data_IF_737129465906
#
_entry.id   IF_737129465906
#
_cell.length_a   1.000
_cell.length_b   1.000
_cell.length_c   1.000
_cell.angle_alpha   90.00
_cell.angle_beta   90.00
_cell.angle_gamma   90.00
#
_symmetry.space_group_name_H-M   'P 1'
#
loop_
_entity.id
_entity.type
_entity.pdbx_description
1 polymer ?
#
# COMPACT_ATOMS: atom_id res chain seq x y z
N UNK A 1 -4.45 -1.25 -16.14
CA UNK A 1 -3.96 -0.34 -15.56
C UNK A 1 -3.35 0.80 -14.71
N UNK A 2 -4.26 0.89 -13.20
CA UNK A 2 -4.08 1.14 -12.33
C UNK A 2 -3.29 0.93 -11.32
N UNK A 3 -3.58 -1.18 -11.49
CA UNK A 3 -2.58 -1.85 -10.76
C UNK A 3 -1.03 -1.61 -10.91
N UNK A 4 -0.94 -1.76 -12.38
CA UNK A 4 0.70 -1.75 -12.75
C UNK A 4 0.78 -0.21 -12.50
N UNK A 5 0.28 1.04 -12.01
CA UNK A 5 0.84 2.26 -12.08
C UNK A 5 0.87 1.97 -10.30
N UNK A 6 0.37 1.39 -9.62
CA UNK A 6 0.39 1.59 -7.96
C UNK A 6 1.65 0.44 -8.31
N UNK A 7 1.73 -0.55 -8.70
CA UNK A 7 2.76 -1.52 -8.29
C UNK A 7 4.30 -0.69 -8.50
N UNK A 8 4.02 0.25 -9.79
CA UNK A 8 5.31 1.29 -10.45
C UNK A 8 5.60 1.84 -9.01
N UNK A 9 4.82 2.96 -8.28
CA UNK A 9 5.04 3.57 -7.12
C UNK A 9 5.75 3.15 -6.20
N UNK A 10 5.17 1.84 -5.68
CA UNK A 10 5.93 0.95 -4.66
C UNK A 10 7.29 0.48 -5.13
N UNK A 11 6.85 -0.30 -6.37
CA UNK A 11 8.67 -0.62 -6.55
C UNK A 11 9.77 0.39 -6.90
N UNK A 12 9.58 2.21 -7.50
CA UNK A 12 10.28 3.00 -7.64
C UNK A 12 10.52 3.50 -6.20
N UNK A 13 9.75 3.13 -5.24
CA UNK A 13 10.19 4.20 -3.73
C UNK A 13 9.48 5.40 -4.01
N UNK A 14 8.62 5.45 -5.07
CA UNK A 14 7.76 6.85 -4.79
C UNK A 14 7.01 7.46 -3.60
N UNK A 15 7.93 7.24 -2.57
CA UNK A 15 6.91 7.55 -1.26
C UNK A 15 6.02 8.77 -1.10
N UNK A 16 6.57 9.85 -2.17
CA UNK A 16 5.11 10.83 -2.11
C UNK A 16 3.82 10.62 -2.50
N UNK A 17 3.79 9.39 -3.46
CA UNK A 17 2.67 9.39 -4.03
C UNK A 17 2.00 7.79 -3.23
N UNK A 18 2.81 7.21 -2.03
CA UNK A 18 2.23 6.46 -1.19
C UNK A 18 0.91 6.65 -0.42
N UNK A 19 0.21 7.63 -0.39
CA UNK A 19 -1.28 8.08 -0.40
C UNK A 19 -2.14 7.72 -1.53
N UNK A 20 -1.46 7.71 -2.39
CA UNK A 20 -2.43 7.11 -3.82
C UNK A 20 -2.56 5.67 -3.95
N UNK A 21 -1.20 4.97 -3.41
CA UNK A 21 -1.62 3.27 -3.02
C UNK A 21 -2.50 3.14 -1.99
N UNK A 22 -2.29 3.48 -1.07
CA UNK A 22 -2.80 3.61 0.22
C UNK A 22 -4.79 4.11 -0.32
N UNK A 23 -5.15 4.79 -0.81
CA UNK A 23 -6.61 5.12 -1.48
C UNK A 23 -6.50 4.00 -2.35
N UNK A 24 -6.36 3.44 -3.23
CA UNK A 24 -6.20 2.26 -4.40
C UNK A 24 -6.25 0.69 -3.08
N UNK A 25 -5.74 0.78 -1.87
CA UNK A 25 -5.66 -0.41 -1.40
C UNK A 25 -7.30 -0.14 -0.16
N UNK A 26 -7.56 0.65 -0.18
CA UNK A 26 -8.95 1.26 0.53
C UNK A 26 -9.80 0.74 -0.04
N UNK A 27 -10.01 1.43 -1.51
CA UNK A 27 -11.16 1.17 -2.90
C UNK A 27 -11.30 -0.52 -3.27
N UNK A 28 -10.07 -1.26 -3.47
CA UNK A 28 -9.90 -2.36 -3.65
C UNK A 28 -10.55 -3.21 -2.56
N UNK A 29 -10.00 -3.03 -1.05
CA UNK A 29 -10.93 -3.44 -0.01
C UNK A 29 -12.32 -3.68 0.68
N UNK A 30 -12.67 -2.16 0.08
CA UNK A 30 -14.16 -1.92 0.20
C UNK A 30 -15.22 -3.45 -0.87
N UNK A 31 -14.18 -3.11 -2.07
CA UNK A 31 -15.42 -4.03 -3.17
C UNK A 31 -14.48 -5.37 -2.81
N UNK A 32 -13.64 -5.82 -1.95
CA UNK A 32 -12.97 -7.07 -1.94
C UNK A 32 -12.76 -7.29 -0.39
N UNK A 33 -13.69 -7.74 0.54
CA UNK A 33 -13.69 -6.90 2.38
C UNK A 33 -13.06 -8.08 2.84
N UNK A 34 -12.39 -8.95 2.44
CA UNK A 34 -11.37 -10.40 2.56
C UNK A 34 -10.02 -10.45 2.04
N UNK A 35 -10.10 -9.63 1.03
CA UNK A 35 -8.19 -9.50 -0.02
C UNK A 35 -7.49 -9.77 1.41
N UNK A 36 -7.68 -9.35 2.33
CA UNK A 36 -6.09 -9.42 3.06
C UNK A 36 -7.39 -9.50 4.38
N UNK A 37 -6.33 -10.08 5.39
CA UNK A 37 -6.85 -9.86 6.82
C UNK A 37 -6.55 -8.81 7.47
N UNK A 38 -7.65 -8.17 8.82
CA UNK A 38 -7.38 -6.92 9.16
C UNK A 38 -6.21 -6.43 9.53
N UNK A 39 -5.35 -7.63 10.31
CA UNK A 39 -3.60 -7.57 10.11
C UNK A 39 -3.01 -6.88 9.21
N UNK A 40 -2.92 -7.46 7.93
CA UNK A 40 -2.01 -7.40 6.89
C UNK A 40 -3.05 -6.18 6.59
N UNK A 41 -4.01 -5.46 6.24
CA UNK A 41 -4.59 -4.44 6.03
C UNK A 41 -3.90 -3.20 6.39
N UNK A 42 -4.02 -3.59 8.15
CA UNK A 42 -3.16 -2.37 9.00
C UNK A 42 -1.82 -2.22 8.73
N UNK A 43 -1.23 -3.53 8.55
CA UNK A 43 0.42 -3.13 8.16
C UNK A 43 0.76 -3.07 7.31
N UNK A 44 -0.33 -2.44 6.29
CA UNK A 44 0.23 -2.33 4.93
C UNK A 44 -0.04 -0.57 4.99
N UNK A 45 -1.23 -0.20 6.00
CA UNK A 45 -1.70 1.06 5.22
C UNK A 45 -0.93 1.98 6.37
N UNK A 46 -0.52 1.57 7.65
CA UNK A 46 0.18 2.27 8.19
C UNK A 46 1.78 2.28 7.81
N UNK A 47 2.40 1.00 7.10
CA UNK A 47 3.78 0.96 6.52
C UNK A 47 3.67 2.12 5.65
N UNK A 48 2.97 2.37 4.55
CA UNK A 48 2.74 3.48 3.78
C UNK A 48 2.50 4.59 4.22
N UNK A 49 1.50 4.92 4.97
CA UNK A 49 1.67 6.41 6.30
C UNK A 49 3.08 6.50 6.72
N UNK A 50 3.43 5.54 7.56
CA UNK A 50 5.02 5.55 8.36
C UNK A 50 5.63 6.27 7.34
N UNK A 51 6.39 5.57 6.17
CA UNK A 51 7.27 6.08 5.18
C UNK A 51 7.10 7.42 4.78
N UNK A 52 6.02 7.72 4.41
CA UNK A 52 5.06 8.99 3.83
C UNK A 52 5.22 10.28 4.53
N UNK A 53 5.18 10.05 6.16
CA UNK A 53 5.38 10.98 7.12
C UNK A 53 6.76 11.30 7.01
N UNK A 54 7.51 9.66 7.76
CA UNK A 54 9.11 9.81 8.09
C UNK A 54 9.39 10.89 6.73
N UNK A 55 9.23 10.88 5.63
CA UNK A 55 10.13 11.23 4.43
C UNK A 55 9.40 12.55 4.61
N UNK A 56 8.52 13.24 5.04
CA UNK A 56 7.92 14.53 4.84
C UNK A 56 8.76 15.22 6.16
N UNK A 57 8.49 14.50 7.43
CA UNK A 57 9.38 15.23 8.28
C UNK A 57 10.97 15.33 7.96
N UNK A 58 11.43 14.55 7.39
CA UNK A 58 12.70 14.30 7.15
C UNK A 58 13.29 15.86 5.44
N UNK A 59 12.18 16.01 4.91
CA UNK A 59 12.47 17.18 4.07
C UNK A 59 12.37 18.70 3.94
N UNK A 60 10.78 18.50 5.54
CA UNK A 60 10.44 19.83 5.40
C UNK A 60 11.45 20.54 7.01
N UNK A 61 10.75 21.65 6.75
CA UNK A 61 11.57 23.35 7.71
C UNK A 61 10.74 22.93 8.73
N UNK A 62 11.36 23.29 10.37
CA UNK A 62 10.56 23.18 11.52
C UNK A 62 9.44 24.36 11.15
N UNK A 63 9.33 24.77 11.09
CA UNK A 63 7.93 26.13 10.61
C UNK A 63 6.94 25.43 9.56
N UNK A 64 7.31 24.60 8.91
CA UNK A 64 5.66 24.01 8.08
C UNK A 64 5.05 22.41 8.75
N UNK A 65 5.41 22.30 9.73
CA UNK A 65 5.12 20.83 10.48
C UNK A 65 3.32 20.95 11.14
N UNK A 66 3.11 21.98 10.99
CA UNK A 66 1.80 22.66 11.01
C UNK A 66 0.50 21.65 10.18
N UNK A 67 1.09 21.59 8.79
CA UNK A 67 0.28 20.91 7.82
C UNK A 67 0.34 19.96 8.15
N UNK A 68 1.93 18.88 8.43
CA UNK A 68 1.63 17.73 8.72
C UNK A 68 1.05 17.35 10.01
N UNK A 69 0.80 18.25 10.85
CA UNK A 69 0.20 18.00 12.12
C UNK A 69 -1.15 17.65 11.70
N UNK A 70 -1.91 18.65 10.86
CA UNK A 70 -3.61 18.50 9.92
C UNK A 70 -3.06 17.49 9.22
N UNK A 71 -2.56 17.07 8.51
CA UNK A 71 -2.64 15.36 7.74
C UNK A 71 -2.36 14.58 9.10
N UNK A 72 -1.42 14.33 9.74
CA UNK A 72 -1.76 12.92 11.15
C UNK A 72 -2.85 13.31 11.78
N UNK A 73 -3.48 14.57 12.22
CA UNK A 73 -5.03 14.51 12.51
C UNK A 73 -6.24 13.83 11.44
N UNK A 74 -5.70 14.06 9.72
CA UNK A 74 -6.78 14.26 8.91
C UNK A 74 -6.76 12.68 8.41
N UNK A 75 -5.67 12.24 8.63
CA UNK A 75 -5.29 10.29 8.43
C UNK A 75 -5.97 9.35 9.59
N UNK A 76 -6.44 10.19 10.81
CA UNK A 76 -6.74 9.40 11.83
C UNK A 76 -8.26 10.17 12.54
N UNK A 77 -9.25 10.01 12.13
CA UNK A 77 -10.58 10.35 12.41
C UNK A 77 -10.42 9.59 13.67
N UNK A 78 -11.02 10.10 14.41
CA UNK A 78 -10.53 9.67 15.97
C UNK A 78 -11.32 8.60 16.35
N UNK A 79 -11.54 7.14 16.52
CA UNK A 79 -11.53 6.13 16.44
C UNK A 79 -12.48 5.79 17.70
N UNK A 80 -13.69 5.79 16.92
CA UNK A 80 -14.85 5.81 17.53
C UNK A 80 -15.87 4.98 16.50
N UNK A 81 -15.89 3.63 17.70
CA UNK A 81 -16.62 2.30 17.06
C UNK A 81 -16.17 1.28 16.27
N UNK A 82 -16.04 -0.30 17.16
CA UNK A 82 -15.68 -1.44 16.55
C UNK A 82 -14.08 -2.04 16.27
N UNK A 83 -13.67 -1.58 17.48
CA UNK A 83 -12.27 -2.62 17.31
C UNK A 83 -11.55 -3.10 18.48
N UNK A 84 -10.93 -4.21 17.55
CA UNK A 84 -10.78 -5.69 18.96
C UNK A 84 -9.71 -4.84 19.59
N UNK A 85 -9.48 -5.17 21.02
CA UNK A 85 -8.40 -4.44 21.86
C UNK A 85 -6.54 -5.17 21.53
N UNK A 86 -6.84 -5.57 20.74
CA UNK A 86 -4.81 -6.03 20.62
C UNK A 86 -4.66 -5.01 19.25
N UNK A 87 -6.01 -4.42 18.79
CA UNK A 87 -5.30 -3.88 17.15
C UNK A 87 -5.66 -1.99 17.61
N UNK A 88 -6.24 -1.94 18.61
CA UNK A 88 -6.34 -0.14 18.79
C UNK A 88 -4.70 0.30 19.20
N UNK A 89 -3.67 -0.60 19.72
CA UNK A 89 -2.37 -0.51 20.04
C UNK A 89 -2.11 -0.15 18.72
N UNK A 90 -1.42 -0.62 17.57
CA UNK A 90 -0.56 -0.63 16.61
C UNK A 90 -1.08 1.12 16.21
N UNK A 91 -2.39 1.64 16.10
CA UNK A 91 -2.35 3.11 15.58
C UNK A 91 -2.02 4.30 16.24
N UNK A 92 -2.89 3.48 17.95
CA UNK A 92 -2.14 4.51 18.79
C UNK A 92 -0.65 4.78 19.00
N UNK A 93 -0.04 3.59 19.14
CA UNK A 93 1.76 3.84 19.04
C UNK A 93 2.21 4.41 17.69
N UNK A 94 1.47 4.43 16.62
CA UNK A 94 1.73 5.03 15.26
C UNK A 94 1.43 6.58 15.81
N UNK A 95 0.40 6.74 16.34
CA UNK A 95 -0.16 8.74 16.55
C UNK A 95 0.42 9.15 17.47
N UNK A 96 1.13 8.32 18.80
CA UNK A 96 1.84 9.00 19.73
C UNK A 96 3.01 8.78 19.47
N UNK A 97 3.79 8.22 18.18
CA UNK A 97 5.27 8.55 17.85
C UNK A 97 5.23 9.67 16.73
N UNK A 98 4.30 10.05 15.98
CA UNK A 98 4.50 11.18 15.39
C UNK A 98 3.93 12.37 16.02
N UNK A 99 2.95 12.47 16.93
CA UNK A 99 2.97 13.43 17.81
C UNK A 99 4.37 13.97 18.61
N UNK A 100 4.84 12.97 19.12
CA UNK A 100 6.21 12.95 19.83
C UNK A 100 7.34 13.77 19.05
N UNK A 101 7.30 13.02 17.81
CA UNK A 101 8.45 13.82 16.62
C UNK A 101 8.11 14.84 16.46
N UNK A 102 6.60 15.73 15.95
CA UNK A 102 6.13 16.98 16.27
C UNK A 102 6.46 17.93 17.27
N UNK A 103 6.29 17.52 18.48
CA UNK A 103 6.56 17.96 19.79
C UNK A 103 7.71 18.17 20.07
N UNK A 104 8.88 17.32 20.30
CA UNK A 104 10.22 17.59 20.55
C UNK A 104 11.42 16.71 19.38
N UNK A 105 12.01 18.73 19.01
CA UNK A 105 12.96 18.82 17.77
C UNK A 105 14.07 17.99 18.01
N UNK A 106 14.47 18.08 19.61
CA UNK A 106 15.55 17.49 19.42
C UNK A 106 15.58 15.47 19.58
N UNK A 107 14.94 15.28 19.91
CA UNK A 107 13.97 13.72 19.80
C UNK A 107 13.77 13.40 18.24
N UNK A 108 13.33 14.31 17.57
CA UNK A 108 12.54 13.85 16.02
C UNK A 108 14.26 14.41 15.43
N UNK A 109 15.64 14.92 15.65
CA UNK A 109 16.67 14.82 15.08
C UNK A 109 16.92 13.56 15.33
N UNK A 110 17.32 13.32 16.41
CA UNK A 110 17.93 12.22 17.07
C UNK A 110 17.52 10.83 16.43
N UNK A 111 15.78 10.90 15.93
CA UNK A 111 15.49 9.78 15.65
C UNK A 111 15.76 9.43 14.20
N UNK A 112 15.46 10.57 13.54
CA UNK A 112 15.79 11.03 11.49
C UNK A 112 17.13 10.34 11.53
N UNK A 113 18.29 10.68 12.37
CA UNK A 113 19.71 10.51 12.15
C UNK A 113 19.86 9.11 12.35
N UNK A 114 19.36 8.13 13.40
CA UNK A 114 19.75 7.43 14.12
C UNK A 114 18.89 6.05 14.17
N UNK A 115 17.31 6.39 13.98
CA UNK A 115 16.83 5.64 14.16
C UNK A 115 15.79 4.84 12.71
N UNK A 116 15.66 6.13 12.08
CA UNK A 116 14.51 6.12 10.60
C UNK A 116 16.00 4.97 9.78
N UNK A 117 16.76 5.61 9.62
CA UNK A 117 17.88 4.82 8.52
C UNK A 117 17.87 3.13 8.60
N UNK A 118 17.64 3.18 10.02
CA UNK A 118 17.92 1.40 10.17
C UNK A 118 16.75 1.02 10.41
N UNK A 119 15.25 1.35 10.71
CA UNK A 119 14.11 0.91 11.58
C UNK A 119 13.37 0.74 10.20
N UNK A 120 13.46 2.24 9.28
CA UNK A 120 12.46 2.46 8.44
C UNK A 120 13.63 2.29 7.02
N UNK A 121 14.66 1.69 6.86
CA UNK A 121 15.53 1.26 6.06
C UNK A 121 14.89 0.30 4.74
N UNK A 122 16.17 -0.48 4.02
CA UNK A 122 15.85 -0.98 2.75
C UNK A 122 15.13 -2.44 3.31
N UNK A 123 14.98 -2.46 4.50
CA UNK A 123 14.58 -3.83 5.23
C UNK A 123 13.24 -4.02 5.39
N UNK A 124 12.66 -2.47 5.40
CA UNK A 124 11.34 -2.02 6.02
C UNK A 124 10.94 -2.19 4.26
N UNK A 125 11.50 -1.04 3.45
CA UNK A 125 11.26 -0.73 1.89
C UNK A 125 10.23 -2.34 1.54
N UNK A 126 11.79 -3.42 1.61
CA UNK A 126 11.60 -4.54 0.87
C UNK A 126 10.34 -5.22 1.26
N UNK A 127 10.14 -4.94 2.75
CA UNK A 127 8.82 -5.90 3.36
C UNK A 127 7.44 -5.42 3.27
N UNK A 128 7.70 -4.04 2.81
CA UNK A 128 6.43 -3.10 2.51
C UNK A 128 5.72 -3.08 0.78
N UNK A 129 6.98 -3.84 0.27
CA UNK A 129 6.86 -3.80 -0.84
C UNK A 129 6.43 -5.16 -1.33
N UNK A 130 7.08 -6.31 -0.87
CA UNK A 130 6.48 -7.76 -0.33
C UNK A 130 4.96 -7.79 -0.29
N UNK A 131 4.38 -7.31 1.12
CA UNK A 131 3.21 -6.96 1.46
C UNK A 131 2.43 -6.80 0.35
N UNK A 132 2.83 -5.14 -0.67
CA UNK A 132 1.97 -4.89 -1.35
C UNK A 132 2.08 -5.69 -2.65
N UNK A 133 2.89 -6.99 -2.91
CA UNK A 133 2.77 -7.66 -3.90
C UNK A 133 2.17 -8.74 -3.53
N UNK A 134 1.95 -9.20 -2.57
CA UNK A 134 1.21 -10.09 -2.00
C UNK A 134 -0.44 -9.90 -2.25
N UNK A 135 -0.53 -8.42 -1.60
CA UNK A 135 -1.93 -7.98 -1.96
C UNK A 135 -2.35 -7.90 -3.50
N UNK A 136 -1.06 -7.44 -4.42
CA UNK A 136 -1.65 -8.14 -5.83
C UNK A 136 -1.93 -9.54 -6.15
N UNK A 137 -0.89 -10.09 -5.86
CA UNK A 137 -1.22 -11.29 -5.96
C UNK A 137 -2.58 -12.24 -5.52
N UNK A 138 -3.10 -11.73 -4.23
CA UNK A 138 -4.64 -12.09 -4.56
C UNK A 138 -5.68 -11.17 -4.84
N UNK A 139 -4.85 -10.09 -5.45
CA UNK A 139 -5.87 -9.31 -5.91
C UNK A 139 -6.35 -10.05 -7.37
N UNK A 140 -5.05 -10.50 -8.36
CA UNK A 140 -5.05 -11.05 -9.46
C UNK A 140 -5.62 -12.30 -9.86
N UNK A 141 -5.66 -13.37 -8.59
CA UNK A 141 -6.55 -14.29 -8.01
C UNK A 141 -8.02 -14.44 -8.08
N UNK A 142 -8.40 -12.94 -7.67
CA UNK A 142 -10.28 -13.07 -7.39
C UNK A 142 -10.29 -12.51 -9.13
N UNK A 143 -9.88 -11.22 -9.84
CA UNK A 143 -9.65 -11.24 -11.14
C UNK A 143 -9.47 -11.97 -12.21
N UNK A 144 -10.30 -13.66 -11.65
CA UNK A 144 -10.59 -14.08 -13.16
C UNK A 144 -10.32 -13.32 -14.53
N UNK A 145 -9.85 -13.46 -15.28
CA UNK A 145 -9.88 -12.97 -16.75
C UNK A 145 -11.46 -14.07 -17.18
N UNK A 146 -12.18 -13.20 -17.51
CA UNK A 146 -13.56 -14.31 -18.17
C UNK A 146 -13.24 -14.77 -19.23
N UNK A 147 -13.44 -15.86 -19.77
CA UNK A 147 -12.83 -16.41 -20.88
C UNK A 147 -14.41 -15.86 -21.84
N UNK A 148 -14.33 -15.93 -23.05
CA UNK A 148 -15.41 -15.45 -24.06
C UNK A 148 -16.73 -16.41 -23.44
N UNK A 149 -16.51 -17.18 -23.29
CA UNK A 149 -18.35 -18.02 -22.57
C UNK A 149 -18.68 -16.91 -21.47
N UNK A 150 -17.97 -16.75 -20.51
CA UNK A 150 -17.72 -15.94 -19.41
C UNK A 150 -18.01 -14.41 -19.73
N UNK A 151 -17.60 -13.84 -20.70
CA UNK A 151 -17.65 -12.63 -21.16
C UNK A 151 -19.33 -12.56 -22.05
N UNK A 152 -19.05 -13.52 -22.78
CA UNK A 152 -20.54 -13.67 -23.55
C UNK A 152 -22.36 -13.89 -22.53
N UNK A 153 -21.74 -14.38 -21.15
CA UNK A 153 -22.75 -14.35 -20.16
C UNK A 153 -23.23 -13.02 -19.57
N UNK A 154 -21.76 -11.99 -18.75
CA UNK A 154 -22.04 -10.34 -19.10
C UNK A 154 -22.32 -9.80 -19.97
N UNK A 155 -22.75 -9.65 -21.20
CA UNK A 155 -22.89 -9.17 -22.12
C UNK A 155 -24.57 -9.33 -22.09
N UNK A 156 -25.40 -8.90 -21.62
CA UNK A 156 -26.71 -8.92 -21.66
C UNK A 156 -27.31 -9.52 -22.98
N UNK A 157 -28.64 -10.15 -22.56
CA UNK A 157 -29.17 -10.96 -23.91
C UNK A 157 -29.89 -9.82 -24.44
N UNK A 158 -30.17 -8.67 -24.17
CA UNK A 158 -31.30 -7.46 -25.35
C UNK A 158 -30.09 -7.29 -25.97
N UNK A 159 -30.75 -6.91 -27.79
CA UNK A 159 -30.49 -6.69 -28.62
C UNK A 159 -29.63 -5.14 -28.73
N UNK A 160 -30.75 -4.14 -27.58
CA UNK A 160 -29.51 -3.32 -27.64
C UNK A 160 -28.27 -2.98 -26.63
N UNK A 161 -27.78 -4.16 -25.54
CA UNK A 161 -27.03 -4.28 -24.68
C UNK A 161 -25.86 -4.86 -25.96
N UNK A 162 -26.37 -5.46 -26.74
CA UNK A 162 -25.04 -6.44 -27.70
C UNK A 162 -24.57 -5.15 -28.88
N UNK A 163 -25.47 -4.59 -29.06
CA UNK A 163 -25.33 -3.03 -29.71
C UNK A 163 -24.17 -1.85 -29.22
N UNK A 164 -24.68 -1.98 -27.46
CA UNK A 164 -23.48 -1.19 -27.17
C UNK A 164 -22.33 -1.90 -26.79
N UNK A 165 -22.20 -3.05 -26.45
CA UNK A 165 -21.03 -3.51 -26.72
C UNK A 165 -19.84 -3.99 -27.57
N UNK A 166 -20.84 -3.89 -28.82
CA UNK A 166 -20.63 -4.26 -30.03
C UNK A 166 -19.90 -2.31 -30.25
N UNK A 167 -20.35 -1.35 -29.97
CA UNK A 167 -19.80 0.35 -29.88
C UNK A 167 -18.56 0.22 -29.34
N UNK A 168 -18.42 -0.18 -28.36
CA UNK A 168 -17.33 0.08 -27.21
C UNK A 168 -16.21 -1.00 -27.79
N UNK A 169 -16.41 -2.26 -28.32
CA UNK A 169 -15.45 -3.20 -29.00
C UNK A 169 -14.88 -2.83 -30.65
N UNK A 170 -15.46 -2.22 -31.30
CA UNK A 170 -15.54 -1.70 -32.60
C UNK A 170 -13.72 -0.83 -33.03
N UNK A 171 -12.58 -0.73 -32.17
CA UNK A 171 -11.63 -0.56 -32.66
C UNK A 171 -10.48 -1.41 -33.07
N UNK A 172 -10.69 -2.34 -34.15
CA UNK A 172 -10.10 -2.85 -34.52
C UNK A 172 -8.28 -2.70 -34.73
N UNK A 173 -7.69 -1.78 -34.36
CA UNK A 173 -6.88 -1.13 -33.96
C UNK A 173 -6.08 -1.30 -32.38
N UNK A 174 -6.82 -0.98 -32.02
CA UNK A 174 -6.64 -1.77 -30.31
C UNK A 174 -6.70 -3.03 -30.21
N UNK A 175 -7.53 -3.71 -30.97
CA UNK A 175 -7.22 -5.62 -30.96
C UNK A 175 -5.87 -6.09 -31.62
N UNK A 176 -4.99 -5.11 -32.88
CA UNK A 176 -3.88 -5.35 -33.13
C UNK A 176 -2.90 -4.76 -31.85
N UNK A 177 -2.81 -3.79 -31.92
CA UNK A 177 -1.81 -3.12 -30.69
C UNK A 177 -1.61 -4.59 -29.52
N UNK A 178 -3.06 -4.97 -28.74
CA UNK A 178 -3.19 -5.98 -27.55
C UNK A 178 -2.32 -7.35 -28.13
N UNK A 179 -2.67 -7.70 -29.20
CA UNK A 179 -2.10 -9.15 -29.55
C UNK A 179 -0.23 -9.02 -29.95
N UNK A 180 0.48 -7.34 -30.60
CA UNK A 180 1.53 -7.27 -30.61
C UNK A 180 2.05 -7.02 -29.19
N UNK A 181 1.31 -6.40 -28.45
CA UNK A 181 1.66 -5.76 -26.81
C UNK A 181 1.96 -7.48 -25.87
N UNK A 182 1.33 -8.22 -26.04
CA UNK A 182 0.91 -9.96 -26.01
C UNK A 182 2.73 -10.61 -26.39
N UNK A 183 2.51 -10.69 -27.46
CA UNK A 183 3.94 -11.19 -28.17
C UNK A 183 5.39 -11.18 -27.21
N UNK A 184 5.06 -9.53 -27.14
CA UNK A 184 6.40 -9.15 -26.17
C UNK A 184 6.59 -9.43 -25.20
N UNK A 185 5.63 -9.35 -24.38
CA UNK A 185 5.38 -9.98 -22.72
C UNK A 185 5.92 -11.11 -22.96
N UNK A 186 4.97 -12.39 -24.06
CA UNK A 186 5.53 -13.76 -23.55
C UNK A 186 7.10 -13.78 -23.92
N UNK A 187 7.78 -13.30 -24.40
CA UNK A 187 9.47 -12.84 -24.50
C UNK A 187 10.14 -12.50 -23.20
N UNK A 188 9.52 -12.17 -22.34
CA UNK A 188 10.23 -11.39 -21.10
C UNK A 188 9.94 -12.45 -19.38
N UNK A 189 8.85 -13.47 -20.07
CA UNK A 189 8.27 -14.47 -18.79
C UNK A 189 9.34 -15.63 -18.42
N UNK A 190 10.40 -16.20 -19.67
CA UNK A 190 11.26 -17.36 -19.72
C UNK A 190 12.09 -17.04 -18.82
N UNK A 191 12.30 -16.50 -17.26
CA UNK A 191 13.29 -16.68 -16.71
C UNK A 191 12.72 -16.58 -15.14
N UNK A 192 13.20 -17.91 -14.26
CA UNK A 192 13.07 -18.15 -12.87
C UNK A 192 11.71 -17.84 -11.84
N UNK A 193 11.16 -18.93 -11.12
CA UNK A 193 10.54 -18.82 -9.89
C UNK A 193 10.75 -19.87 -9.28
N UNK A 194 11.70 -19.51 -8.31
CA UNK A 194 11.68 -21.07 -6.96
C UNK A 194 10.91 -20.03 -5.67
N UNK A 195 9.67 -20.50 -5.06
CA UNK A 195 9.00 -20.25 -3.84
C UNK A 195 9.43 -20.81 -3.40
N UNK A 196 9.47 -20.29 -1.74
CA UNK A 196 9.79 -20.49 -0.40
C UNK A 196 8.60 -19.32 0.25
N UNK A 197 7.78 -20.08 1.49
CA UNK A 197 6.90 -18.88 2.11
C UNK A 197 7.22 -18.31 2.78
N UNK A 198 6.92 -17.05 3.36
CA UNK A 198 7.22 -15.79 3.37
C UNK A 198 7.61 -15.20 5.21
N UNK A 199 9.50 -14.56 5.02
CA UNK A 199 9.52 -13.86 6.58
C UNK A 199 9.40 -13.13 6.60
N UNK A 200 8.37 -12.13 5.71
CA UNK A 200 8.18 -10.58 5.42
C UNK A 200 7.03 -9.87 6.81
N UNK A 201 6.31 -10.61 6.79
CA UNK A 201 5.07 -10.42 7.43
C UNK A 201 5.93 -10.02 9.41
N UNK A 202 6.87 -10.93 9.31
CA UNK A 202 7.22 -11.48 10.70
C UNK A 202 8.48 -9.87 10.98
N UNK A 203 8.91 -9.43 9.66
CA UNK A 203 9.67 -8.50 9.73
C UNK A 203 9.29 -7.06 9.79
N UNK A 204 7.78 -6.70 9.20
CA UNK A 204 7.16 -5.43 9.19
C UNK A 204 6.55 -5.50 10.66
N UNK A 205 6.17 -6.54 11.62
CA UNK A 205 5.86 -6.73 12.31
C UNK A 205 6.53 -6.61 13.65
N UNK A 206 8.59 -6.44 13.12
CA UNK A 206 9.23 -6.34 14.16
C UNK A 206 9.63 -4.85 14.19
N UNK A 207 9.49 -4.22 12.85
CA UNK A 207 9.68 -2.85 12.88
C UNK A 207 8.43 -2.16 13.68
N UNK A 208 7.49 -2.71 13.54
CA UNK A 208 6.39 -2.26 14.45
C UNK A 208 6.60 -2.00 16.16
N UNK A 209 7.47 -3.25 16.45
CA UNK A 209 7.93 -3.41 17.72
C UNK A 209 8.90 -2.32 18.10
N UNK A 210 9.76 -2.24 17.30
CA UNK A 210 10.82 -1.36 17.25
C UNK A 210 10.33 -0.32 17.53
N UNK A 211 9.11 0.55 17.12
CA UNK A 211 8.91 1.34 17.43
C UNK A 211 8.33 1.98 19.02
N UNK A 212 7.85 0.82 19.38
CA UNK A 212 7.18 0.76 20.87
C UNK A 212 8.52 0.52 21.90
N UNK A 213 9.68 0.31 21.05
CA UNK A 213 11.13 -0.11 21.80
C UNK A 213 11.54 1.61 21.92
N UNK A 214 11.74 2.35 20.62
CA UNK A 214 12.03 3.59 20.84
C UNK A 214 11.32 4.33 21.22
N UNK A 215 9.99 4.33 21.29
CA UNK A 215 8.59 4.99 22.11
C UNK A 215 9.52 4.83 23.75
N UNK A 216 9.63 3.67 24.46
CA UNK A 216 10.13 3.61 25.59
C UNK A 216 11.97 4.15 26.01
N UNK A 217 12.49 4.22 24.95
CA UNK A 217 13.89 4.76 25.19
C UNK A 217 13.74 5.82 25.28
N UNK A 218 12.83 6.80 24.53
CA UNK A 218 12.86 8.34 24.78
C UNK A 218 12.03 8.57 25.60
N UNK A 219 11.38 8.08 26.80
CA UNK A 219 10.61 8.22 27.84
C UNK A 219 11.92 8.16 28.91
N UNK A 220 13.02 7.51 29.15
CA UNK A 220 13.92 7.52 30.15
C UNK A 220 15.01 8.53 29.99
N UNK A 221 14.84 9.66 29.32
CA UNK A 221 15.40 10.65 29.65
C UNK A 221 14.83 12.15 30.20
#
# INVERSE_FOLDING_TARGET
>A
MMTAVMWKVVRLRDIMHYGKVEEFVSLVTEAIPDIFTERQMRLLTLGLRSKMMLQILSSEKPEDFTDVKTRLDSLMPSTSKLVHPGNEAMESNFVKLFQRLLDDPKGREHFLKNVFPVEYGSDFDTALETVFCEFFTRLDKLLLIPDFKQTEMLIGDTPSALEESMQCASKADDLKVLLRSKAHLSQMYTMDTSGVPSSSEQLLFRHYLSLLHCQRQMLKT
#
